data_IF_335161371209
#
_entry.id   IF_335161371209
#
_cell.length_a   1.000
_cell.length_b   1.000
_cell.length_c   1.000
_cell.angle_alpha   90.00
_cell.angle_beta   90.00
_cell.angle_gamma   90.00
#
_symmetry.space_group_name_H-M   'P 1'
#
loop_
_entity.id
_entity.type
_entity.pdbx_description
1 polymer ?
#
# COMPACT_ATOMS: atom_id res chain seq x y z
N UNK A 1 -42.68 -32.07 2.39
CA UNK A 1 -41.42 -32.98 2.42
C UNK A 1 -40.34 -32.15 3.87
N UNK A 2 -40.43 -32.74 5.12
CA UNK A 2 -39.97 -32.16 6.07
C UNK A 2 -38.28 -32.26 6.10
N UNK A 3 -37.87 -31.18 6.48
CA UNK A 3 -36.06 -31.30 6.16
C UNK A 3 -35.63 -31.82 7.62
N UNK A 4 -34.48 -32.28 8.04
CA UNK A 4 -34.45 -33.18 8.70
C UNK A 4 -32.98 -31.90 9.97
N UNK A 5 -33.53 -32.08 10.93
CA UNK A 5 -32.65 -31.33 12.32
C UNK A 5 -31.38 -31.34 12.31
N UNK A 6 -30.94 -32.52 11.64
CA UNK A 6 -29.65 -32.87 12.06
C UNK A 6 -28.44 -31.87 11.35
N UNK A 7 -28.78 -31.14 10.33
CA UNK A 7 -27.24 -30.71 10.28
C UNK A 7 -26.77 -29.23 10.59
N UNK A 8 -27.51 -28.78 11.65
CA UNK A 8 -27.30 -27.39 12.70
C UNK A 8 -26.09 -27.13 13.21
N UNK A 9 -25.61 -28.51 13.63
CA UNK A 9 -24.21 -28.66 15.03
C UNK A 9 -22.93 -29.05 13.99
N UNK A 10 -22.70 -28.27 12.97
CA UNK A 10 -21.21 -28.52 12.51
C UNK A 10 -20.46 -27.25 12.48
N UNK A 11 -20.36 -26.21 12.93
CA UNK A 11 -19.63 -25.39 12.81
C UNK A 11 -19.09 -24.74 14.64
N UNK A 12 -18.96 -25.38 15.51
CA UNK A 12 -18.69 -24.97 16.84
C UNK A 12 -17.52 -25.73 17.68
N UNK A 13 -16.41 -25.97 16.40
CA UNK A 13 -14.91 -26.16 17.19
C UNK A 13 -13.80 -26.17 16.18
N UNK A 14 -13.57 -25.26 16.02
CA UNK A 14 -11.94 -24.45 16.39
C UNK A 14 -11.58 -23.39 16.72
N UNK A 15 -12.42 -22.41 17.73
CA UNK A 15 -11.65 -21.92 18.57
C UNK A 15 -10.96 -22.23 19.92
N UNK A 16 -9.75 -22.76 19.42
CA UNK A 16 -8.74 -22.94 20.99
C UNK A 16 -7.10 -23.86 20.29
N UNK A 17 -6.40 -22.70 19.87
CA UNK A 17 -4.90 -22.77 20.37
C UNK A 17 -4.59 -21.65 19.20
N UNK A 18 -3.75 -20.73 20.12
CA UNK A 18 -2.29 -19.89 19.89
C UNK A 18 -2.25 -18.99 21.00
N UNK A 19 -2.16 -19.67 22.13
CA UNK A 19 -1.94 -18.57 23.42
C UNK A 19 -0.81 -19.43 23.76
N UNK A 20 0.15 -18.08 23.77
CA UNK A 20 1.49 -18.10 24.49
C UNK A 20 2.85 -19.03 24.10
N UNK A 21 3.57 -19.07 23.96
CA UNK A 21 4.76 -19.39 23.70
C UNK A 21 5.63 -18.08 23.51
N UNK A 22 6.07 -17.56 25.09
CA UNK A 22 7.44 -17.08 24.55
C UNK A 22 7.72 -16.26 25.54
N UNK A 23 7.71 -16.64 26.91
CA UNK A 23 8.60 -16.12 28.20
C UNK A 23 9.79 -16.52 27.98
N UNK A 24 10.94 -15.77 27.49
CA UNK A 24 12.60 -15.80 27.43
C UNK A 24 13.10 -15.01 28.09
N UNK A 25 13.28 -15.37 29.31
CA UNK A 25 14.00 -14.35 30.08
C UNK A 25 15.53 -13.98 29.87
N UNK A 26 15.97 -12.64 30.07
CA UNK A 26 17.43 -12.77 30.62
C UNK A 26 18.17 -12.70 29.23
N UNK A 27 18.83 -11.06 29.96
CA UNK A 27 20.05 -10.54 29.74
C UNK A 27 20.76 -9.25 28.70
N UNK A 28 20.85 -8.18 29.51
CA UNK A 28 21.01 -7.09 29.23
C UNK A 28 22.76 -7.51 29.28
N UNK A 29 23.78 -7.30 28.56
CA UNK A 29 25.09 -7.08 28.80
C UNK A 29 25.21 -5.47 28.79
N UNK A 30 25.79 -5.24 29.93
CA UNK A 30 25.97 -3.37 30.41
C UNK A 30 27.45 -3.60 29.52
N UNK A 31 27.63 -2.63 28.68
CA UNK A 31 28.82 -1.73 28.26
C UNK A 31 29.04 -0.91 28.86
N UNK A 32 30.02 -1.07 29.93
CA UNK A 32 30.91 -0.20 30.61
C UNK A 32 31.51 0.39 29.10
N UNK A 33 31.77 2.30 29.71
CA UNK A 33 32.89 3.08 28.98
C UNK A 33 34.25 2.64 28.76
N UNK A 34 34.54 2.94 27.37
CA UNK A 34 36.09 3.20 27.22
C UNK A 34 36.26 4.26 27.00
N UNK A 35 36.53 5.31 27.11
CA UNK A 35 37.09 6.57 26.58
C UNK A 35 38.52 6.33 26.06
N UNK A 36 38.48 7.21 24.20
CA UNK A 36 39.17 7.12 23.79
C UNK A 36 39.24 8.50 23.14
N UNK A 37 39.86 9.43 23.66
CA UNK A 37 40.89 10.86 23.42
C UNK A 37 41.17 10.52 21.73
N UNK A 38 40.66 11.42 21.07
CA UNK A 38 41.88 12.17 19.82
C UNK A 38 41.44 11.46 18.65
N UNK A 39 40.66 11.71 17.64
CA UNK A 39 41.55 11.72 16.26
C UNK A 39 40.76 13.41 15.30
N UNK A 40 41.74 13.95 14.40
CA UNK A 40 42.04 15.13 14.44
C UNK A 40 40.10 15.68 13.38
N UNK A 41 39.37 16.37 13.65
CA UNK A 41 38.42 17.12 12.70
C UNK A 41 39.07 17.46 11.58
N UNK A 42 38.98 16.78 10.54
CA UNK A 42 39.52 17.48 9.09
C UNK A 42 38.12 17.86 8.27
N UNK A 43 38.62 18.94 8.31
CA UNK A 43 37.44 20.26 7.90
C UNK A 43 37.17 19.76 6.14
N UNK A 44 36.10 19.87 6.30
CA UNK A 44 35.20 19.16 4.78
C UNK A 44 35.62 20.38 3.80
N UNK A 45 36.71 20.25 2.99
CA UNK A 45 37.33 21.16 2.20
C UNK A 45 35.63 21.18 0.75
N UNK A 46 34.78 22.27 0.77
CA UNK A 46 34.34 22.63 0.21
C UNK A 46 35.15 22.05 -1.51
N UNK A 47 33.91 21.63 -2.44
CA UNK A 47 34.89 21.60 -3.75
C UNK A 47 34.04 22.83 -4.64
N UNK A 48 35.13 23.86 -5.46
CA UNK A 48 34.73 24.63 -5.71
C UNK A 48 34.13 24.37 -7.14
N UNK A 49 32.88 24.37 -7.36
CA UNK A 49 32.24 24.28 -8.25
C UNK A 49 32.67 25.29 -8.98
N UNK A 50 32.86 24.88 -10.43
CA UNK A 50 33.46 25.55 -11.99
C UNK A 50 32.16 25.62 -12.22
N UNK A 51 31.68 27.27 -12.46
CA UNK A 51 31.04 27.45 -12.94
C UNK A 51 30.45 27.31 -14.42
N UNK A 52 30.20 26.29 -14.93
CA UNK A 52 30.04 25.80 -16.61
C UNK A 52 28.98 26.63 -16.86
N UNK A 53 29.54 27.59 -17.77
CA UNK A 53 28.92 28.98 -18.80
C UNK A 53 27.61 28.12 -19.69
N UNK A 54 26.16 27.98 -18.99
CA UNK A 54 25.46 27.77 -19.92
C UNK A 54 25.28 28.79 -21.49
N UNK A 55 25.60 28.01 -22.44
CA UNK A 55 25.21 28.64 -23.49
C UNK A 55 23.94 29.35 -23.89
N UNK A 56 23.87 30.32 -24.07
CA UNK A 56 22.86 31.64 -24.65
C UNK A 56 21.90 31.28 -25.92
N UNK A 57 20.95 29.64 -25.61
CA UNK A 57 20.30 30.03 -26.77
C UNK A 57 19.14 28.64 -26.70
N UNK A 58 18.09 29.08 -26.02
CA UNK A 58 16.65 28.28 -26.14
C UNK A 58 15.26 29.15 -25.50
N UNK A 59 15.56 30.72 -26.30
CA UNK A 59 14.84 31.85 -25.34
C UNK A 59 12.90 31.12 -25.67
N UNK A 60 12.30 30.14 -26.31
CA UNK A 60 10.95 30.53 -26.92
C UNK A 60 10.11 29.54 -26.10
N UNK A 61 10.90 28.25 -24.78
CA UNK A 61 9.94 27.07 -24.74
C UNK A 61 10.16 27.20 -23.47
N UNK A 62 10.64 27.97 -22.66
CA UNK A 62 11.14 27.73 -20.95
C UNK A 62 9.83 28.57 -20.32
N UNK A 63 8.87 29.29 -20.67
CA UNK A 63 7.92 30.24 -19.52
C UNK A 63 6.98 28.89 -19.13
N UNK A 64 6.65 27.87 -19.49
CA UNK A 64 5.81 26.64 -19.61
C UNK A 64 6.76 25.82 -18.24
N UNK A 65 7.75 25.61 -18.69
CA UNK A 65 8.82 24.59 -17.50
C UNK A 65 8.84 25.40 -16.31
N UNK A 66 9.30 26.36 -16.78
CA UNK A 66 9.60 27.32 -15.17
C UNK A 66 7.97 27.94 -14.63
N UNK A 67 6.97 28.06 -14.96
CA UNK A 67 5.38 27.89 -14.46
C UNK A 67 5.29 26.58 -13.86
N UNK A 68 5.38 25.37 -14.23
CA UNK A 68 5.19 24.25 -13.73
C UNK A 68 6.40 23.44 -12.79
N UNK A 69 7.83 24.67 -12.25
CA UNK A 69 8.92 24.27 -11.53
C UNK A 69 8.61 25.51 -10.57
N UNK A 70 7.92 26.64 -10.88
CA UNK A 70 7.26 27.52 -10.01
C UNK A 70 6.36 27.18 -8.80
N UNK A 71 4.84 26.26 -9.48
CA UNK A 71 4.29 25.81 -9.02
C UNK A 71 4.57 24.62 -8.02
N UNK A 72 5.71 23.34 -8.28
CA UNK A 72 6.22 22.65 -7.57
C UNK A 72 7.41 23.40 -6.48
N UNK A 73 7.84 24.90 -6.43
CA UNK A 73 8.55 25.38 -4.83
C UNK A 73 7.47 26.22 -4.32
N UNK A 74 6.33 26.48 -4.67
CA UNK A 74 5.16 27.28 -3.89
C UNK A 74 4.72 25.77 -3.23
N UNK A 75 4.34 24.92 -3.62
CA UNK A 75 4.03 23.44 -2.86
C UNK A 75 4.93 23.26 -2.36
N UNK A 76 5.60 22.62 -2.57
CA UNK A 76 7.22 22.50 -1.54
C UNK A 76 6.81 23.33 -0.55
N UNK A 77 6.88 25.17 -0.42
CA UNK A 77 6.69 25.85 0.17
C UNK A 77 5.76 25.82 1.14
N UNK A 78 4.83 25.59 0.80
CA UNK A 78 3.13 25.40 1.19
C UNK A 78 3.27 24.16 2.53
N UNK A 79 3.93 23.25 1.78
CA UNK A 79 4.02 21.87 2.46
C UNK A 79 4.54 22.16 3.55
N UNK A 80 5.95 22.73 3.72
CA UNK A 80 7.05 23.07 5.27
C UNK A 80 6.28 23.99 5.84
N UNK A 81 5.06 24.64 5.89
CA UNK A 81 4.52 25.42 6.39
C UNK A 81 3.29 24.92 6.87
N UNK A 82 2.76 24.15 6.13
CA UNK A 82 1.64 23.14 7.22
C UNK A 82 2.39 22.29 8.03
N UNK A 83 3.37 21.45 7.31
CA UNK A 83 4.09 21.08 8.92
C UNK A 83 4.56 21.58 9.77
N UNK A 84 5.32 22.62 9.57
CA UNK A 84 5.48 23.77 10.71
C UNK A 84 4.42 23.65 11.39
N UNK A 85 2.79 24.04 11.20
CA UNK A 85 1.78 24.28 11.62
C UNK A 85 1.46 23.29 12.34
N UNK A 86 1.46 22.56 12.01
CA UNK A 86 0.85 21.04 12.46
C UNK A 86 1.65 20.46 13.40
N UNK A 87 2.70 20.56 13.55
CA UNK A 87 3.84 20.08 13.93
C UNK A 87 3.79 18.33 14.30
N UNK A 88 4.09 17.80 15.52
CA UNK A 88 3.63 16.23 15.16
C UNK A 88 2.63 16.13 14.92
N UNK A 89 1.52 16.46 14.74
CA UNK A 89 0.35 15.87 14.16
C UNK A 89 0.28 15.81 12.49
N UNK A 90 1.34 16.23 11.82
CA UNK A 90 1.36 16.61 10.23
C UNK A 90 1.70 15.22 9.99
N UNK A 91 0.44 14.80 9.17
CA UNK A 91 0.46 13.45 8.43
C UNK A 91 0.63 13.06 7.65
N UNK A 92 1.46 14.59 7.22
CA UNK A 92 1.83 14.33 5.24
C UNK A 92 0.50 13.91 4.20
N UNK A 93 -0.40 13.40 5.11
CA UNK A 93 -1.31 12.72 3.68
C UNK A 93 -2.44 13.18 3.02
N UNK A 94 -1.98 12.53 1.65
CA UNK A 94 -3.35 13.30 0.79
C UNK A 94 -4.52 12.53 0.87
N UNK A 95 -5.86 13.79 1.71
CA UNK A 95 -6.55 13.73 1.72
C UNK A 95 -7.73 12.74 0.75
N UNK A 96 -7.11 11.96 -0.04
CA UNK A 96 -7.90 11.28 -0.91
C UNK A 96 -7.81 9.49 -0.74
N UNK A 97 -7.17 8.99 0.67
CA UNK A 97 -7.41 7.79 0.72
C UNK A 97 -8.27 6.92 1.79
N UNK A 98 -8.74 7.87 2.50
CA UNK A 98 -9.56 7.39 3.39
C UNK A 98 -10.45 7.08 3.03
N UNK A 99 -11.10 6.81 1.72
CA UNK A 99 -13.16 6.73 2.00
C UNK A 99 -13.17 4.83 0.78
N UNK A 100 -12.02 4.06 0.54
CA UNK A 100 -11.87 3.46 -0.46
C UNK A 100 -11.32 2.04 0.09
N UNK A 101 -11.45 1.93 2.13
CA UNK A 101 -10.95 0.27 2.46
C UNK A 101 -12.36 -0.52 1.60
N UNK A 102 -11.26 -1.92 0.96
CA UNK A 102 -12.42 -2.98 0.60
C UNK A 102 -13.01 -3.67 2.32
N UNK A 103 -13.70 -3.85 2.07
CA UNK A 103 -14.69 -4.51 3.48
C UNK A 103 -14.47 -5.94 3.72
N UNK A 104 -14.28 -6.52 4.78
CA UNK A 104 -14.28 -8.00 5.01
C UNK A 104 -14.84 -9.15 3.59
N UNK A 105 -15.98 -8.91 3.85
CA UNK A 105 -16.95 -9.49 2.82
C UNK A 105 -16.75 -8.97 1.46
N UNK A 106 -16.21 -7.78 0.79
CA UNK A 106 -15.84 -7.35 -0.57
C UNK A 106 -14.11 -8.47 -0.60
N UNK A 107 -13.91 -8.75 0.27
CA UNK A 107 -11.91 -9.20 -0.02
C UNK A 107 -13.07 -10.66 -0.02
N UNK A 108 -13.59 -11.11 0.64
CA UNK A 108 -13.80 -12.59 0.42
C UNK A 108 -14.29 -13.08 -0.97
N UNK A 109 -15.32 -11.80 -1.44
CA UNK A 109 -16.12 -11.87 -2.51
C UNK A 109 -14.82 -11.86 -3.59
N UNK A 110 -14.23 -11.43 -3.47
CA UNK A 110 -13.19 -11.43 -4.69
C UNK A 110 -12.25 -12.92 -4.74
N UNK A 111 -11.89 -13.42 -3.52
CA UNK A 111 -11.54 -14.88 -3.38
C UNK A 111 -11.90 -15.70 -4.10
N UNK A 112 -13.65 -15.61 -3.71
CA UNK A 112 -14.54 -16.60 -4.15
C UNK A 112 -14.70 -16.55 -5.58
N UNK A 113 -14.89 -15.57 -6.39
CA UNK A 113 -14.75 -15.53 -7.61
C UNK A 113 -13.42 -15.42 -8.41
N UNK A 114 -12.33 -15.69 -7.71
CA UNK A 114 -11.44 -16.23 -8.32
C UNK A 114 -11.26 -17.69 -8.45
N UNK A 115 -11.64 -18.52 -7.03
CA UNK A 115 -11.90 -19.31 -7.04
C UNK A 115 -12.91 -20.51 -7.89
N UNK A 116 -13.96 -20.01 -8.27
CA UNK A 116 -15.33 -19.90 -9.17
C UNK A 116 -15.00 -20.06 -10.63
N UNK A 117 -14.24 -19.26 -10.62
CA UNK A 117 -13.83 -19.05 -12.26
C UNK A 117 -12.69 -19.97 -12.90
N UNK A 118 -12.12 -20.26 -11.88
CA UNK A 118 -10.68 -21.38 -11.97
C UNK A 118 -11.50 -22.92 -11.56
N UNK A 119 -12.43 -23.05 -11.28
CA UNK A 119 -13.16 -24.38 -11.28
C UNK A 119 -13.82 -24.49 -12.03
N UNK A 120 -14.07 -23.59 -13.40
CA UNK A 120 -15.56 -24.18 -14.48
C UNK A 120 -14.31 -24.91 -15.38
N UNK A 121 -15.37 -25.64 -15.85
CA UNK A 121 -14.42 -26.37 -17.25
C UNK A 121 -14.32 -25.61 -17.91
N UNK A 122 -14.64 -24.62 -18.54
CA UNK A 122 -14.03 -24.01 -19.57
C UNK A 122 -12.81 -22.98 -19.43
N UNK A 123 -12.71 -23.12 -18.27
CA UNK A 123 -11.24 -21.89 -17.70
C UNK A 123 -10.20 -22.95 -17.13
N UNK A 124 -10.50 -23.96 -16.53
CA UNK A 124 -9.51 -24.95 -15.77
C UNK A 124 -8.30 -24.54 -15.49
N UNK A 125 -8.51 -23.50 -13.87
CA UNK A 125 -7.56 -22.89 -13.27
C UNK A 125 -6.89 -21.26 -13.70
N UNK A 126 -7.16 -21.55 -14.66
CA UNK A 126 -7.51 -19.83 -15.19
C UNK A 126 -7.64 -19.00 -14.54
N UNK A 127 -6.87 -17.47 -14.57
CA UNK A 127 -7.32 -16.45 -13.23
C UNK A 127 -8.58 -15.78 -14.45
N UNK A 128 -9.35 -15.28 -13.52
CA UNK A 128 -10.42 -14.23 -14.08
C UNK A 128 -9.74 -12.97 -14.47
N UNK A 129 -10.04 -12.81 -15.60
CA UNK A 129 -9.72 -11.59 -16.03
C UNK A 129 -10.43 -9.88 -15.40
N UNK A 130 -9.71 -9.22 -15.26
CA UNK A 130 -10.09 -7.91 -14.27
C UNK A 130 -11.31 -7.19 -14.94
N UNK A 131 -11.58 -7.26 -16.22
CA UNK A 131 -12.76 -6.67 -16.45
C UNK A 131 -14.00 -7.54 -15.89
N UNK A 132 -14.49 -8.75 -15.80
CA UNK A 132 -15.22 -9.90 -15.67
C UNK A 132 -15.09 -9.54 -14.01
N UNK A 133 -14.13 -9.36 -13.27
CA UNK A 133 -13.69 -9.28 -11.96
C UNK A 133 -15.07 -8.28 -11.43
N UNK A 134 -14.88 -7.01 -12.25
CA UNK A 134 -15.03 -5.74 -12.10
C UNK A 134 -16.41 -5.80 -12.55
N UNK A 135 -17.00 -6.66 -13.70
CA UNK A 135 -18.46 -6.56 -13.56
C UNK A 135 -19.28 -6.95 -12.49
N UNK A 136 -18.61 -8.24 -12.17
CA UNK A 136 -19.20 -9.33 -10.84
C UNK A 136 -19.44 -8.42 -10.45
N UNK A 137 -18.22 -7.93 -9.45
CA UNK A 137 -17.89 -7.39 -8.15
C UNK A 137 -19.15 -5.70 -8.16
N UNK A 138 -19.30 -5.11 -9.31
CA UNK A 138 -19.71 -4.34 -9.34
C UNK A 138 -21.72 -4.56 -9.14
N UNK A 139 -21.47 -5.75 -9.76
CA UNK A 139 -23.42 -6.40 -9.94
C UNK A 139 -23.39 -6.42 -8.54
N UNK A 140 -22.27 -7.01 -7.79
CA UNK A 140 -22.85 -7.58 -6.19
C UNK A 140 -22.93 -6.41 -5.42
N UNK A 141 -22.13 -5.75 -5.13
CA UNK A 141 -22.30 -4.63 -4.36
C UNK A 141 -23.14 -3.12 -4.22
N UNK A 142 -22.63 -2.68 -5.92
CA UNK A 142 -23.84 -2.09 -6.36
C UNK A 142 -22.75 -0.41 -5.87
N UNK A 143 -21.92 0.18 -6.19
CA UNK A 143 -21.10 1.19 -5.26
C UNK A 143 -21.09 2.46 -6.26
N UNK A 144 -21.69 3.51 -5.73
CA UNK A 144 -21.41 4.44 -6.42
C UNK A 144 -20.22 5.47 -5.85
N UNK A 145 -18.93 5.78 -6.39
CA UNK A 145 -18.65 5.25 -7.79
C UNK A 145 -18.11 3.74 -8.32
N UNK A 146 -18.74 3.54 -9.13
CA UNK A 146 -18.54 1.83 -9.55
C UNK A 146 -16.80 1.78 -9.54
N UNK A 147 -16.15 0.56 -8.61
CA UNK A 147 -14.85 0.06 -8.98
C UNK A 147 -14.52 -0.06 -10.25
N UNK A 148 -12.90 0.21 -10.59
CA UNK A 148 -12.38 -0.04 -11.89
C UNK A 148 -11.55 -0.80 -11.85
N UNK A 149 -11.19 -1.57 -13.30
CA UNK A 149 -10.09 -2.54 -13.17
C UNK A 149 -9.15 -1.62 -12.08
N UNK A 150 -8.01 -0.59 -12.18
CA UNK A 150 -7.54 -0.60 -11.88
C UNK A 150 -7.28 -0.42 -10.32
N UNK A 151 -8.70 -0.27 -9.57
CA UNK A 151 -9.15 0.03 -8.24
C UNK A 151 -8.85 -1.58 -7.39
N UNK A 152 -9.91 -2.76 -8.45
CA UNK A 152 -9.52 -3.77 -8.36
C UNK A 152 -7.73 -4.41 -8.25
N UNK A 153 -7.17 -3.83 -9.23
CA UNK A 153 -5.95 -4.67 -9.65
C UNK A 153 -4.95 -3.80 -8.54
N UNK A 154 -5.20 -3.01 -7.94
CA UNK A 154 -4.49 -2.19 -6.84
C UNK A 154 -4.60 -2.98 -5.59
N UNK A 155 -5.68 -3.35 -4.82
CA UNK A 155 -6.16 -3.77 -3.62
C UNK A 155 -5.21 -5.17 -4.13
N UNK A 156 -5.36 -6.27 -5.10
CA UNK A 156 -5.25 -7.43 -5.42
C UNK A 156 -3.68 -7.36 -4.98
N UNK A 157 -3.13 -6.55 -5.57
CA UNK A 157 -1.44 -5.91 -5.34
C UNK A 157 -0.92 -6.02 -3.71
N UNK A 158 -1.76 -5.22 -3.01
CA UNK A 158 -1.78 -5.20 -1.72
C UNK A 158 -1.98 -6.15 -0.79
N UNK A 159 -2.98 -6.92 -0.74
CA UNK A 159 -3.57 -7.41 0.16
C UNK A 159 -3.11 -9.07 0.02
N UNK A 160 -2.10 -9.24 1.13
CA UNK A 160 -1.73 -10.66 1.07
C UNK A 160 -2.53 -11.58 0.68
N UNK A 161 -3.25 -11.90 1.48
CA UNK A 161 -4.87 -12.70 1.43
C UNK A 161 -5.39 -12.73 -0.33
N UNK A 162 -5.30 -11.14 -0.78
CA UNK A 162 -5.75 -11.67 -2.77
C UNK A 162 -5.24 -11.35 -3.49
N UNK A 163 -3.72 -11.55 -3.19
CA UNK A 163 -2.23 -11.73 -4.04
C UNK A 163 -1.98 -13.23 -3.60
N UNK A 164 -2.44 -14.22 -2.91
CA UNK A 164 -2.57 -15.55 -2.86
C UNK A 164 -3.31 -15.98 -3.67
N UNK A 165 -4.71 -15.72 -3.71
CA UNK A 165 -5.74 -16.36 -4.16
C UNK A 165 -5.44 -15.66 -6.14
N UNK A 166 -4.59 -14.99 -5.62
CA UNK A 166 -4.84 -14.72 -7.59
C UNK A 166 -3.33 -15.39 -8.10
N UNK A 167 -2.40 -15.56 -7.23
CA UNK A 167 -1.38 -16.93 -7.57
C UNK A 167 -1.50 -18.51 -7.87
N UNK A 168 -2.75 -18.80 -7.00
CA UNK A 168 -2.66 -20.34 -7.14
C UNK A 168 -3.49 -20.45 -8.57
N UNK A 169 -3.61 -19.63 -9.52
CA UNK A 169 -4.29 -19.71 -10.87
C UNK A 169 -3.33 -19.66 -11.52
N UNK A 170 -3.36 -20.00 -12.98
CA UNK A 170 -2.49 -19.59 -13.63
C UNK A 170 -2.82 -18.34 -15.19
#
# INVERSE_FOLDING_TARGET
>A
MAWSRADLDRTSHWLHNLERQRVGDGQIPNFEAAATSGSSVSEPQKPKTKRTSIPKNTSVNISRAQAKDARKVDRQRERRVEQREQGDQFQGLRDSTTGREYTYEQTQFIIACHQNFAAQPATMGQRIPMGELAEQFNGRFQENPPRTKQSLSSVISHKDELKQARARYS
#
